data_IF_331136950534
#
_entry.id   IF_331136950534
#
_cell.length_a   1.000
_cell.length_b   1.000
_cell.length_c   1.000
_cell.angle_alpha   90.00
_cell.angle_beta   90.00
_cell.angle_gamma   90.00
#
_symmetry.space_group_name_H-M   'P 1'
#
loop_
_entity.id
_entity.type
_entity.pdbx_description
1 polymer ?
#
# COMPACT_ATOMS: atom_id res chain seq x y z
N UNK A 1 20.98 -26.40 13.32
CA UNK A 1 21.89 -25.45 13.59
C UNK A 1 22.13 -26.27 15.28
N UNK A 2 22.85 -25.94 16.34
CA UNK A 2 22.87 -26.79 17.89
C UNK A 2 21.86 -26.14 18.55
N UNK A 3 20.81 -26.54 18.66
CA UNK A 3 19.54 -25.85 20.16
C UNK A 3 20.41 -25.12 20.93
N UNK A 4 21.44 -25.05 21.41
CA UNK A 4 22.39 -24.28 22.39
C UNK A 4 22.67 -22.48 21.84
N UNK A 5 22.92 -22.66 20.35
CA UNK A 5 22.68 -21.15 20.20
C UNK A 5 21.08 -20.46 20.39
N UNK A 6 19.90 -21.22 20.40
CA UNK A 6 18.73 -20.50 20.53
C UNK A 6 18.70 -20.14 21.84
N UNK A 7 19.46 -20.66 22.71
CA UNK A 7 18.89 -21.11 24.47
C UNK A 7 20.30 -19.22 24.68
N UNK A 8 20.97 -19.06 23.87
CA UNK A 8 21.61 -17.98 24.58
C UNK A 8 20.86 -16.24 24.68
N UNK A 9 21.08 -16.02 25.88
CA UNK A 9 20.74 -14.56 26.36
C UNK A 9 20.74 -13.91 25.18
N UNK A 10 19.31 -12.80 24.59
CA UNK A 10 18.81 -11.96 23.77
C UNK A 10 19.96 -11.19 23.29
N UNK A 11 21.12 -10.47 24.16
CA UNK A 11 21.92 -9.85 24.28
C UNK A 11 23.20 -10.49 23.10
N UNK A 12 23.81 -11.74 23.81
CA UNK A 12 24.71 -12.66 23.31
C UNK A 12 24.36 -13.23 21.91
N UNK A 13 23.08 -13.94 21.65
CA UNK A 13 22.28 -14.09 20.64
C UNK A 13 22.66 -12.71 19.44
N UNK A 14 21.89 -11.63 19.77
CA UNK A 14 22.36 -10.38 19.38
C UNK A 14 23.50 -10.21 18.59
N UNK A 15 24.60 -10.26 19.71
CA UNK A 15 26.30 -10.28 19.70
C UNK A 15 26.42 -10.89 18.63
N UNK A 16 26.41 -12.32 18.98
CA UNK A 16 26.84 -13.64 17.38
C UNK A 16 26.31 -13.14 16.07
N UNK A 17 25.20 -13.01 16.17
CA UNK A 17 24.25 -12.25 14.65
C UNK A 17 25.38 -11.41 14.41
N UNK A 18 25.43 -10.31 14.96
CA UNK A 18 26.21 -9.06 14.53
C UNK A 18 27.56 -9.72 13.95
N UNK A 19 28.48 -10.08 14.57
CA UNK A 19 29.65 -10.79 13.98
C UNK A 19 29.37 -11.23 12.94
N UNK A 20 29.03 -12.42 13.08
CA UNK A 20 28.36 -13.06 11.62
C UNK A 20 27.91 -12.60 10.42
N UNK A 21 27.10 -11.38 10.42
CA UNK A 21 26.83 -10.35 9.38
C UNK A 21 28.36 -9.67 8.79
N UNK A 22 29.13 -9.58 9.71
CA UNK A 22 30.36 -8.86 9.43
C UNK A 22 31.36 -9.90 9.24
N UNK A 23 31.44 -10.77 9.46
CA UNK A 23 32.31 -12.04 8.69
C UNK A 23 32.33 -12.08 7.48
N UNK A 24 30.51 -12.52 7.36
CA UNK A 24 30.01 -13.41 5.76
C UNK A 24 29.63 -12.13 5.00
N UNK A 25 29.60 -10.99 5.59
CA UNK A 25 28.96 -9.85 4.48
C UNK A 25 27.68 -10.77 4.66
N UNK A 26 26.77 -9.27 4.15
CA UNK A 26 24.95 -9.20 4.27
C UNK A 26 24.49 -10.02 3.03
N UNK A 27 25.29 -10.41 2.39
CA UNK A 27 24.49 -11.28 1.13
C UNK A 27 24.57 -12.92 1.65
N UNK A 28 25.71 -12.76 2.59
CA UNK A 28 25.61 -14.59 2.55
C UNK A 28 24.59 -14.96 3.89
N UNK A 29 24.65 -14.08 4.74
CA UNK A 29 23.97 -13.79 6.18
C UNK A 29 22.42 -13.49 5.83
N UNK A 30 22.04 -13.14 4.78
CA UNK A 30 20.83 -13.13 4.22
C UNK A 30 20.51 -14.16 3.82
N UNK A 31 21.02 -14.83 3.35
CA UNK A 31 20.60 -16.59 2.78
C UNK A 31 20.48 -17.49 4.28
N UNK A 32 20.85 -17.13 5.10
CA UNK A 32 20.88 -17.98 6.50
C UNK A 32 19.22 -17.90 7.22
N UNK A 33 18.47 -16.70 6.43
CA UNK A 33 17.01 -16.42 7.24
C UNK A 33 16.36 -17.78 7.18
N UNK A 34 16.57 -18.88 6.24
CA UNK A 34 15.73 -20.26 6.18
C UNK A 34 16.08 -20.84 7.33
N UNK A 35 16.95 -20.50 8.58
CA UNK A 35 17.59 -21.40 9.03
C UNK A 35 16.56 -21.77 10.60
N UNK A 36 16.03 -20.23 11.10
CA UNK A 36 14.78 -20.44 11.82
C UNK A 36 14.45 -18.62 11.71
N UNK A 37 13.09 -18.62 12.80
CA UNK A 37 12.46 -17.50 12.65
C UNK A 37 13.08 -16.08 13.51
N UNK A 38 13.45 -16.50 14.60
CA UNK A 38 14.59 -15.87 15.59
C UNK A 38 15.73 -15.42 14.99
N UNK A 39 16.32 -16.41 14.26
CA UNK A 39 17.06 -15.69 13.15
C UNK A 39 17.64 -15.43 12.08
N UNK A 40 16.01 -15.32 11.39
CA UNK A 40 15.89 -14.50 10.44
C UNK A 40 15.45 -12.77 11.16
N UNK A 41 14.82 -13.05 11.88
CA UNK A 41 14.51 -11.38 12.69
C UNK A 41 15.78 -11.18 13.14
N UNK A 42 16.90 -11.67 14.00
CA UNK A 42 17.94 -11.22 14.34
C UNK A 42 18.97 -10.39 12.62
N UNK A 43 19.37 -11.36 11.78
CA UNK A 43 20.09 -11.35 11.23
C UNK A 43 19.00 -10.08 10.13
N UNK A 44 18.04 -9.63 10.51
CA UNK A 44 17.06 -8.51 9.59
C UNK A 44 17.26 -7.53 10.73
N UNK A 45 17.38 -7.64 11.94
CA UNK A 45 17.58 -6.12 12.66
C UNK A 45 18.98 -5.99 12.13
N UNK A 46 19.43 -6.50 12.63
CA UNK A 46 21.43 -6.09 12.51
C UNK A 46 21.47 -5.42 11.59
N UNK A 47 21.13 -5.50 10.04
CA UNK A 47 21.48 -5.51 8.67
C UNK A 47 20.64 -4.10 8.58
N UNK A 48 19.64 -3.70 8.87
CA UNK A 48 19.03 -2.34 9.03
C UNK A 48 19.47 -0.82 10.19
N UNK A 49 20.04 -2.32 11.35
CA UNK A 49 19.88 -1.37 13.03
C UNK A 49 21.33 -0.78 12.83
N UNK A 50 22.47 -1.42 12.10
CA UNK A 50 23.73 -1.40 12.55
C UNK A 50 24.66 -1.42 11.37
N UNK A 51 24.32 -1.69 10.05
CA UNK A 51 24.99 -1.84 8.56
C UNK A 51 25.19 -0.27 8.44
N UNK A 52 26.34 0.28 7.86
CA UNK A 52 26.45 1.27 7.09
C UNK A 52 25.88 1.70 6.21
N UNK A 53 25.59 2.92 5.72
CA UNK A 53 25.07 3.55 4.69
C UNK A 53 24.87 3.01 3.27
N UNK A 54 26.81 3.12 2.76
CA UNK A 54 27.13 2.61 1.64
C UNK A 54 26.84 1.49 1.12
N UNK A 55 26.32 0.14 1.91
CA UNK A 55 26.24 -1.04 1.79
C UNK A 55 24.42 -0.57 0.77
N UNK A 56 23.56 0.24 1.08
CA UNK A 56 22.27 0.51 0.78
C UNK A 56 22.74 1.05 -0.44
N UNK A 57 23.30 1.94 -0.51
CA UNK A 57 24.05 3.04 -1.61
C UNK A 57 24.52 2.29 -2.90
N UNK A 58 25.30 1.26 -2.37
CA UNK A 58 25.72 0.42 -3.57
C UNK A 58 24.42 -0.97 -4.50
N UNK A 59 23.78 -1.38 -3.20
CA UNK A 59 22.53 -2.54 -3.80
C UNK A 59 21.46 -1.15 -4.68
N UNK A 60 21.20 0.26 -4.29
CA UNK A 60 21.07 1.01 -5.09
C UNK A 60 21.00 1.28 -6.42
N UNK A 61 22.53 1.36 -6.57
CA UNK A 61 23.07 2.13 -7.89
C UNK A 61 23.24 1.22 -8.69
N UNK A 62 22.91 -0.63 -8.63
CA UNK A 62 23.48 -1.31 -9.17
C UNK A 62 24.54 -1.47 -9.80
N UNK A 63 25.35 -1.19 -9.32
CA UNK A 63 26.98 -1.32 -9.03
C UNK A 63 28.12 -2.09 -8.13
N UNK A 64 27.24 -3.45 -7.65
CA UNK A 64 27.84 -4.59 -7.44
C UNK A 64 27.41 -5.35 -7.62
N UNK A 65 28.40 -6.24 -8.09
CA UNK A 65 27.86 -8.03 -8.60
C UNK A 65 27.60 -8.46 -7.08
N UNK A 66 26.44 -8.90 -6.88
CA UNK A 66 26.47 -9.65 -5.18
C UNK A 66 25.26 -9.00 -4.27
N UNK A 67 24.71 -8.51 -4.74
CA UNK A 67 23.74 -7.98 -3.40
C UNK A 67 22.20 -8.90 -3.28
N UNK A 68 21.84 -9.86 -2.33
CA UNK A 68 21.03 -10.76 -2.16
C UNK A 68 19.53 -10.27 -2.72
N UNK A 69 19.52 -8.61 -2.37
CA UNK A 69 18.30 -8.08 -2.09
C UNK A 69 17.21 -7.76 -3.32
N UNK A 70 16.13 -8.88 -3.58
CA UNK A 70 15.28 -9.06 -4.41
C UNK A 70 15.12 -8.17 -5.44
N UNK A 71 14.67 -7.82 -6.86
CA UNK A 71 14.49 -7.08 -7.72
C UNK A 71 13.28 -6.14 -7.63
N UNK A 72 12.65 -5.84 -6.41
CA UNK A 72 11.43 -5.11 -6.26
C UNK A 72 11.51 -4.45 -4.53
N UNK A 73 12.96 -4.02 -4.08
CA UNK A 73 13.25 -4.09 -2.74
C UNK A 73 13.10 -2.33 -2.50
N UNK A 74 12.43 -1.21 -3.19
CA UNK A 74 12.02 -0.49 -2.50
C UNK A 74 11.07 -0.12 -1.24
N UNK A 75 10.68 -1.23 -1.52
CA UNK A 75 9.19 -1.58 -0.11
C UNK A 75 10.16 -2.22 1.16
N UNK A 76 11.19 -2.99 0.87
CA UNK A 76 11.85 -4.03 2.27
C UNK A 76 12.48 -2.89 2.63
N UNK A 77 13.19 -2.03 1.80
CA UNK A 77 14.10 -0.57 2.57
C UNK A 77 13.27 0.26 2.97
N UNK A 78 12.01 0.50 2.57
CA UNK A 78 10.83 1.19 2.86
C UNK A 78 9.99 1.09 5.02
N UNK A 79 10.05 -0.30 4.35
CA UNK A 79 9.81 -0.55 5.62
C UNK A 79 10.30 -0.84 6.82
N UNK A 80 11.40 -0.64 6.59
CA UNK A 80 12.81 -0.85 7.97
C UNK A 80 13.45 0.31 7.94
N UNK A 81 13.16 1.51 6.98
CA UNK A 81 13.97 2.82 7.59
C UNK A 81 13.50 3.38 8.76
N UNK A 82 12.63 3.63 9.77
CA UNK A 82 12.18 3.76 10.91
C UNK A 82 13.26 2.83 11.69
N UNK A 83 13.28 1.22 11.47
CA UNK A 83 14.45 1.24 12.49
C UNK A 83 15.46 1.63 12.24
N UNK A 84 16.29 1.88 10.95
CA UNK A 84 17.48 2.57 10.77
C UNK A 84 17.67 3.92 11.33
N UNK A 85 17.17 4.76 11.36
CA UNK A 85 16.87 6.22 11.56
C UNK A 85 17.03 6.47 13.13
N UNK A 86 16.08 5.54 13.92
CA UNK A 86 15.92 5.18 15.08
C UNK A 86 17.64 4.93 15.86
N UNK A 87 17.83 3.88 15.20
CA UNK A 87 19.52 3.45 15.96
C UNK A 87 20.46 4.48 15.19
N UNK A 88 20.09 5.68 14.49
CA UNK A 88 21.17 6.60 14.33
C UNK A 88 20.94 7.77 14.51
N UNK A 89 19.54 8.15 15.33
CA UNK A 89 19.71 8.87 16.47
C UNK A 89 20.33 8.24 17.54
N UNK A 90 20.36 7.27 18.23
CA UNK A 90 20.93 6.64 19.54
C UNK A 90 22.48 6.78 19.10
N UNK A 91 23.25 6.16 17.88
CA UNK A 91 24.17 5.76 17.83
C UNK A 91 24.84 6.65 16.83
N UNK A 92 26.17 7.32 16.87
CA UNK A 92 26.66 8.56 16.01
C UNK A 92 27.62 7.97 15.09
N UNK A 93 28.28 6.66 15.08
CA UNK A 93 29.33 6.26 13.61
C UNK A 93 27.88 5.95 12.62
N UNK A 94 28.66 6.91 11.22
CA UNK A 94 27.99 6.79 10.16
C UNK A 94 26.63 7.39 10.07
N UNK A 95 26.06 8.14 10.50
CA UNK A 95 25.13 8.98 11.18
C UNK A 95 24.55 9.89 9.56
N UNK A 96 23.46 9.81 8.83
CA UNK A 96 23.25 11.23 7.94
C UNK A 96 23.43 12.37 8.74
N UNK A 97 24.11 13.42 7.75
CA UNK A 97 24.55 14.61 8.28
C UNK A 97 23.31 15.55 8.28
N UNK A 98 22.49 15.51 7.64
CA UNK A 98 21.00 16.43 7.73
C UNK A 98 19.68 15.59 8.32
N UNK A 99 19.53 14.43 8.33
CA UNK A 99 18.04 14.20 8.65
C UNK A 99 18.32 13.92 9.84
N UNK A 100 19.21 12.98 10.24
CA UNK A 100 18.99 12.44 12.14
C UNK A 100 19.48 13.23 12.71
N UNK A 101 20.48 14.50 12.52
CA UNK A 101 19.99 16.06 13.37
C UNK A 101 18.91 16.51 13.40
N UNK A 102 18.64 16.49 12.48
CA UNK A 102 16.76 17.15 12.22
C UNK A 102 15.99 16.45 13.04
N UNK A 103 16.01 15.10 12.69
CA UNK A 103 15.15 14.06 13.56
C UNK A 103 15.26 14.56 15.02
N UNK A 104 16.56 14.59 15.77
CA UNK A 104 16.95 14.93 16.91
C UNK A 104 16.04 15.53 17.38
N UNK A 105 16.63 16.80 16.41
CA UNK A 105 15.74 18.25 16.86
C UNK A 105 14.44 18.38 17.53
N UNK A 106 13.81 17.69 16.54
CA UNK A 106 12.41 17.69 16.56
C UNK A 106 12.21 16.69 17.97
N UNK A 107 12.69 15.83 18.04
CA UNK A 107 12.35 14.53 19.25
C UNK A 107 12.83 16.01 20.30
N UNK A 108 13.60 16.48 20.57
CA UNK A 108 14.04 17.64 21.36
C UNK A 108 13.01 18.25 21.75
N UNK A 109 12.66 18.92 20.68
CA UNK A 109 11.44 19.76 20.70
C UNK A 109 10.34 19.43 21.16
N UNK A 110 9.84 17.99 20.64
CA UNK A 110 8.92 17.36 21.59
C UNK A 110 8.50 17.10 23.03
N UNK A 111 10.06 16.03 23.26
CA UNK A 111 10.46 16.09 24.71
C UNK A 111 9.95 17.33 25.70
N UNK A 112 10.37 18.53 25.04
CA UNK A 112 10.53 19.60 25.99
C UNK A 112 8.98 20.36 26.22
N UNK A 113 8.35 20.24 24.99
CA UNK A 113 6.76 21.22 24.87
C UNK A 113 5.85 19.75 25.44
N UNK A 114 5.99 18.55 25.49
CA UNK A 114 5.07 17.28 26.53
C UNK A 114 5.58 17.69 27.82
N UNK A 115 6.58 17.85 28.22
CA UNK A 115 7.31 17.87 29.49
C UNK A 115 8.03 15.74 29.71
N UNK A 116 8.02 15.47 28.79
CA UNK A 116 9.05 14.15 28.84
C UNK A 116 10.32 13.87 29.37
N UNK A 117 10.14 13.29 30.57
CA UNK A 117 11.59 13.27 30.74
C UNK A 117 12.07 11.82 31.16
N UNK A 118 11.38 10.63 30.88
CA UNK A 118 11.17 9.15 31.06
C UNK A 118 11.77 8.62 29.88
N UNK A 119 13.02 7.89 29.96
CA UNK A 119 13.76 7.39 28.61
C UNK A 119 12.70 6.57 27.67
N UNK A 120 11.65 5.44 28.12
CA UNK A 120 10.94 4.71 27.64
C UNK A 120 9.54 5.26 26.65
N UNK A 121 9.24 6.22 27.50
CA UNK A 121 8.42 7.25 26.45
C UNK A 121 9.29 8.08 25.46
N UNK A 122 10.88 8.57 25.81
CA UNK A 122 11.60 9.34 25.04
C UNK A 122 11.50 8.16 23.37
N UNK A 123 12.50 6.67 23.91
CA UNK A 123 12.11 5.88 22.70
C UNK A 123 10.68 5.41 22.12
N UNK A 124 9.61 5.75 22.61
CA UNK A 124 8.18 5.32 21.95
C UNK A 124 7.88 6.60 21.07
N UNK A 125 8.26 8.14 21.60
CA UNK A 125 8.26 9.49 20.78
C UNK A 125 8.73 9.48 19.52
N UNK A 126 10.28 8.66 19.75
CA UNK A 126 12.06 8.51 18.69
C UNK A 126 11.05 7.60 17.77
N UNK A 127 10.48 6.02 17.69
CA UNK A 127 9.63 5.23 17.40
C UNK A 127 8.60 6.18 16.01
N UNK A 128 7.73 6.41 16.68
CA UNK A 128 6.44 7.07 16.90
C UNK A 128 6.54 8.54 15.03
N UNK A 129 7.94 8.88 15.53
CA UNK A 129 7.78 10.57 15.15
C UNK A 129 9.31 9.70 13.79
N UNK A 130 9.73 8.88 14.09
CA UNK A 130 10.53 8.05 12.09
C UNK A 130 9.57 7.21 11.38
N UNK A 131 8.39 6.83 12.51
CA UNK A 131 7.42 6.05 11.26
C UNK A 131 6.57 7.22 10.63
N UNK A 132 6.22 8.02 11.36
CA UNK A 132 5.38 9.15 11.12
C UNK A 132 5.68 9.99 9.92
N UNK A 133 7.00 10.20 9.85
CA UNK A 133 8.23 10.90 8.46
C UNK A 133 7.62 10.02 7.79
N UNK A 134 7.98 8.90 7.49
CA UNK A 134 8.08 7.69 6.75
C UNK A 134 6.55 7.88 5.92
N UNK A 135 5.94 7.48 6.83
CA UNK A 135 4.29 7.81 6.42
C UNK A 135 3.73 8.76 5.62
N UNK A 136 4.10 10.33 6.30
CA UNK A 136 4.25 11.47 5.37
C UNK A 136 4.53 11.47 3.99
N UNK A 137 5.45 10.95 3.38
CA UNK A 137 5.82 11.16 2.28
C UNK A 137 5.44 9.48 1.27
N UNK A 138 4.56 9.17 1.36
CA UNK A 138 3.67 7.92 0.33
C UNK A 138 3.93 8.92 -0.91
N UNK A 139 4.15 8.21 -2.09
CA UNK A 139 4.09 9.26 -3.07
C UNK A 139 5.48 9.16 -3.82
N UNK A 140 6.01 9.72 -2.94
CA UNK A 140 7.85 10.57 -3.35
C UNK A 140 8.86 9.72 -2.99
N UNK A 141 8.50 8.54 -1.73
CA UNK A 141 9.40 7.85 -1.07
C UNK A 141 10.99 7.54 -1.88
N UNK A 142 10.84 7.00 -2.99
CA UNK A 142 11.88 6.63 -3.77
C UNK A 142 12.52 8.16 -4.11
N UNK A 143 12.04 9.22 -4.13
CA UNK A 143 12.96 10.75 -4.16
C UNK A 143 13.63 11.10 -3.33
N UNK A 144 12.77 10.96 -2.02
CA UNK A 144 12.89 11.55 -0.55
C UNK A 144 13.99 10.96 0.42
N UNK A 145 14.22 9.50 -0.17
CA UNK A 145 14.96 8.32 0.29
C UNK A 145 16.34 8.85 -0.38
N UNK A 146 16.51 8.77 -1.45
CA UNK A 146 17.65 9.22 -2.34
C UNK A 146 18.49 10.34 -2.10
N UNK A 147 17.44 11.80 -1.41
CA UNK A 147 18.19 12.68 -1.28
C UNK A 147 18.36 12.63 -0.04
N UNK A 148 17.88 12.38 1.48
CA UNK A 148 17.84 12.27 2.18
C UNK A 148 19.13 11.45 3.19
N UNK A 149 19.10 10.04 2.75
CA UNK A 149 19.86 8.89 3.35
C UNK A 149 21.44 9.03 2.16
N UNK A 150 21.73 9.70 1.53
CA UNK A 150 22.93 8.92 0.35
C UNK A 150 23.77 10.00 0.29
N UNK A 151 23.31 11.01 0.43
CA UNK A 151 24.40 12.08 -0.45
C UNK A 151 24.85 11.97 -1.83
N UNK A 152 23.74 11.43 -2.69
CA UNK A 152 23.85 10.77 -3.49
C UNK A 152 24.45 12.02 -4.82
N UNK A 153 25.51 11.81 -5.82
CA UNK A 153 26.02 12.98 -6.67
C UNK A 153 24.06 12.58 -7.61
N UNK A 154 24.23 13.96 -8.64
CA UNK A 154 22.81 14.23 -9.36
C UNK A 154 22.76 13.79 -10.01
N UNK A 155 21.78 12.75 -9.38
CA UNK A 155 20.80 12.31 -10.94
C UNK A 155 19.80 13.06 -11.47
N UNK A 156 19.03 14.34 -10.35
CA UNK A 156 17.92 14.82 -10.71
C UNK A 156 18.36 16.70 -10.06
N UNK A 157 18.47 17.86 -10.28
CA UNK A 157 19.01 19.04 -9.80
C UNK A 157 17.68 19.63 -8.70
N UNK A 158 16.70 18.70 -8.76
CA UNK A 158 14.86 18.97 -8.27
C UNK A 158 15.05 18.92 -6.58
N UNK A 159 16.16 17.87 -6.40
CA UNK A 159 15.81 17.16 -5.04
C UNK A 159 17.49 17.37 -4.32
N UNK A 160 18.34 17.34 -4.65
CA UNK A 160 19.77 17.86 -4.25
C UNK A 160 19.47 19.24 -3.81
N UNK A 161 18.54 20.10 -4.13
CA UNK A 161 18.25 21.46 -3.48
C UNK A 161 17.45 21.31 -2.09
N UNK A 162 16.58 20.01 -1.71
CA UNK A 162 16.14 19.88 -0.28
C UNK A 162 16.85 19.78 0.32
N UNK A 163 17.74 18.88 0.22
CA UNK A 163 18.50 18.53 1.26
C UNK A 163 19.24 19.76 1.81
N UNK A 164 19.84 20.37 0.72
CA UNK A 164 20.81 21.78 1.11
C UNK A 164 20.09 22.75 1.46
N UNK A 165 18.47 22.95 1.26
CA UNK A 165 17.57 24.00 1.97
C UNK A 165 17.53 23.58 3.40
N UNK A 166 17.27 22.66 3.52
CA UNK A 166 17.30 22.13 5.30
C UNK A 166 18.46 21.80 6.18
N UNK A 167 19.72 21.67 5.77
CA UNK A 167 21.20 21.49 6.50
C UNK A 167 21.26 23.12 7.34
N UNK A 168 21.03 23.03 8.58
CA UNK A 168 21.93 24.02 9.19
C UNK A 168 21.03 24.96 9.70
N UNK A 169 19.69 24.63 9.23
CA UNK A 169 18.77 25.92 9.53
C UNK A 169 17.90 24.65 10.78
N UNK A 170 17.55 25.73 11.68
CA UNK A 170 16.27 25.16 12.51
C UNK A 170 15.07 24.86 12.00
N UNK A 171 14.08 23.95 12.69
CA UNK A 171 12.98 23.38 12.50
C UNK A 171 11.94 24.03 12.46
N UNK A 172 10.95 24.58 11.01
CA UNK A 172 9.84 25.15 10.84
C UNK A 172 8.73 24.33 11.52
N UNK A 173 7.85 25.38 12.09
CA UNK A 173 6.59 25.27 12.33
C UNK A 173 6.10 24.33 11.54
N UNK A 174 5.97 24.01 10.36
CA UNK A 174 5.23 23.21 9.95
C UNK A 174 5.63 21.69 10.11
N UNK A 175 7.07 22.00 10.65
CA UNK A 175 7.74 20.15 10.29
C UNK A 175 7.70 20.12 11.90
N UNK A 176 7.87 20.97 12.83
CA UNK A 176 7.26 20.45 14.30
C UNK A 176 5.91 19.93 14.09
N UNK A 177 4.88 20.40 13.62
CA UNK A 177 3.23 20.06 12.75
C UNK A 177 3.55 18.72 12.66
N UNK A 178 4.19 18.71 11.80
CA UNK A 178 4.43 16.74 11.20
C UNK A 178 4.69 16.23 12.46
N UNK A 179 5.94 16.32 13.06
CA UNK A 179 6.30 15.80 14.53
C UNK A 179 5.35 15.80 15.30
N UNK A 180 4.85 16.78 15.73
CA UNK A 180 3.56 16.31 16.74
C UNK A 180 1.96 16.00 16.27
N UNK A 181 2.13 15.69 15.41
CA UNK A 181 1.20 15.10 14.51
C UNK A 181 1.67 13.28 14.44
N UNK A 182 2.64 13.11 14.67
CA UNK A 182 3.50 11.70 14.05
C UNK A 182 3.34 10.78 15.15
N UNK A 183 3.50 11.77 16.46
CA UNK A 183 3.29 11.58 18.08
C UNK A 183 2.31 11.76 18.78
N UNK A 184 1.19 12.35 17.85
CA UNK A 184 -0.33 11.99 18.51
C UNK A 184 -0.40 13.49 19.62
N UNK A 185 0.50 14.29 19.12
CA UNK A 185 0.67 15.44 20.67
C UNK A 185 -0.62 17.03 19.95
N UNK A 186 -1.80 16.45 20.29
CA UNK A 186 -2.83 17.64 20.08
C UNK A 186 -2.96 18.92 20.36
N UNK A 187 -2.24 18.34 21.41
CA UNK A 187 -2.32 19.93 22.28
C UNK A 187 -1.25 21.15 21.40
N UNK A 188 -0.15 20.69 20.51
CA UNK A 188 0.58 21.18 19.86
C UNK A 188 0.09 21.50 18.20
N UNK A 189 -0.84 20.69 17.79
CA UNK A 189 -1.04 20.86 16.77
C UNK A 189 -1.67 22.37 16.01
N UNK A 190 -2.88 22.35 17.33
CA UNK A 190 -2.96 24.04 16.94
C UNK A 190 -2.60 24.92 17.02
N UNK A 191 -1.62 25.66 17.77
CA UNK A 191 -0.74 26.32 17.56
C UNK A 191 0.27 26.74 16.74
N UNK A 192 1.21 25.45 16.59
CA UNK A 192 2.03 25.46 15.37
C UNK A 192 1.43 25.03 13.57
N UNK A 193 0.04 24.92 13.97
CA UNK A 193 -0.50 24.78 12.69
C UNK A 193 -0.84 26.91 12.21
N UNK A 194 -1.30 27.72 13.24
CA UNK A 194 -1.11 28.84 12.99
C UNK A 194 0.43 29.49 13.02
N UNK A 195 1.19 29.23 13.54
CA UNK A 195 2.59 29.72 13.07
C UNK A 195 3.24 29.21 11.76
N UNK A 196 2.64 28.00 11.24
CA UNK A 196 3.31 27.46 9.99
C UNK A 196 2.67 28.97 8.36
N UNK A 197 3.25 28.90 7.58
CA UNK A 197 3.45 29.97 7.23
C UNK A 197 2.47 28.88 5.40
N UNK A 198 2.72 27.97 5.61
CA UNK A 198 2.35 26.52 4.44
C UNK A 198 2.23 25.29 5.37
N UNK A 199 1.33 24.71 6.27
CA UNK A 199 1.15 23.52 6.33
C UNK A 199 1.21 22.21 6.13
N UNK A 200 1.34 22.37 3.82
CA UNK A 200 0.64 21.43 3.40
C UNK A 200 1.82 20.62 2.76
N UNK A 201 3.09 21.47 2.88
CA UNK A 201 4.77 20.64 2.00
C UNK A 201 5.34 21.02 3.16
N UNK A 202 5.72 19.94 3.75
CA UNK A 202 7.07 20.07 4.51
C UNK A 202 7.95 18.81 3.58
N UNK A 203 9.30 18.86 4.19
CA UNK A 203 10.46 18.00 3.99
C UNK A 203 10.09 16.64 4.71
N UNK A 204 8.92 16.47 6.08
CA UNK A 204 9.10 15.42 6.56
C UNK A 204 7.44 15.02 6.25
N UNK A 205 6.95 15.16 4.75
CA UNK A 205 5.28 15.19 4.55
C UNK A 205 4.09 16.22 4.47
N UNK A 206 3.36 15.48 4.72
CA UNK A 206 2.05 16.08 5.18
C UNK A 206 1.44 16.08 5.99
N UNK A 207 1.15 16.38 7.17
CA UNK A 207 0.69 16.17 8.68
C UNK A 207 -0.78 15.37 8.13
N UNK A 208 -1.82 15.86 7.08
CA UNK A 208 -2.95 15.07 7.09
C UNK A 208 -2.53 13.40 6.71
N UNK A 209 -1.51 13.13 5.67
CA UNK A 209 -1.18 12.54 5.39
C UNK A 209 -0.89 11.05 6.41
N UNK A 210 -0.18 11.86 7.49
CA UNK A 210 0.60 11.07 8.64
C UNK A 210 -1.00 10.88 9.52
N UNK A 211 -1.85 11.41 9.99
CA UNK A 211 -2.38 11.26 10.47
C UNK A 211 -3.67 9.81 10.38
N UNK A 212 -3.67 10.35 9.28
CA UNK A 212 -4.62 9.29 8.06
C UNK A 212 -4.10 7.95 8.52
N UNK A 213 -2.97 8.04 7.65
CA UNK A 213 -1.92 6.59 7.97
C UNK A 213 -1.74 5.56 8.86
N UNK A 214 -1.66 6.56 10.05
CA UNK A 214 -1.99 5.88 11.73
C UNK A 214 -3.30 5.52 12.18
N UNK A 215 -3.97 5.49 11.15
CA UNK A 215 -5.64 5.27 11.80
C UNK A 215 -6.40 6.73 12.73
N UNK A 216 -5.68 7.63 12.65
CA UNK A 216 -5.94 8.62 13.76
C UNK A 216 -7.00 9.56 13.38
N UNK A 217 -8.33 8.81 13.35
CA UNK A 217 -9.84 10.01 12.72
C UNK A 217 -10.17 10.80 13.36
N UNK A 218 -9.49 11.56 14.41
CA UNK A 218 -9.80 12.15 15.43
C UNK A 218 -8.81 13.47 15.27
N UNK A 219 -7.42 12.81 14.93
CA UNK A 219 -6.34 13.95 14.17
C UNK A 219 -6.60 14.34 12.84
N UNK A 220 -7.26 13.54 12.18
CA UNK A 220 -7.77 14.24 10.72
C UNK A 220 -8.89 14.77 10.75
N UNK A 221 -9.68 14.85 11.82
CA UNK A 221 -10.44 15.89 11.98
C UNK A 221 -9.96 17.36 12.82
N UNK A 222 -9.10 17.37 13.56
CA UNK A 222 -8.84 18.54 14.07
C UNK A 222 -7.36 19.45 13.09
N UNK A 223 -7.43 18.24 12.29
CA UNK A 223 -6.33 19.08 11.39
C UNK A 223 -6.85 19.63 9.62
N UNK A 224 -8.34 18.98 9.57
CA UNK A 224 -9.27 19.21 8.66
C UNK A 224 -9.59 20.72 9.00
N UNK A 225 -10.45 20.55 10.41
CA UNK A 225 -10.52 22.04 10.98
C UNK A 225 -9.43 23.46 10.95
N UNK A 226 -8.39 22.95 11.74
CA UNK A 226 -7.13 23.44 11.21
C UNK A 226 -7.11 24.33 10.07
N UNK A 227 -6.99 23.58 8.97
CA UNK A 227 -7.39 23.88 7.34
C UNK A 227 -8.15 25.33 6.87
N UNK A 228 -9.73 24.40 7.30
CA UNK A 228 -10.62 25.82 7.08
C UNK A 228 -10.18 26.90 8.03
N UNK A 229 -10.15 26.70 9.05
CA UNK A 229 -9.92 27.84 9.77
C UNK A 229 -8.65 28.63 9.05
N UNK A 230 -7.52 28.38 8.97
CA UNK A 230 -6.02 29.18 8.96
C UNK A 230 -5.57 29.38 7.63
N UNK A 231 -6.41 28.12 6.57
CA UNK A 231 -5.90 28.47 4.66
C UNK A 231 -7.29 27.88 4.06
N UNK A 232 -8.27 28.84 4.73
CA UNK A 232 -9.50 28.69 3.24
C UNK A 232 -9.01 28.85 1.94
N UNK A 233 -9.09 27.68 1.20
CA UNK A 233 -8.75 27.28 -0.60
C UNK A 233 -8.01 26.83 -0.47
N UNK A 234 -6.60 27.24 0.40
CA UNK A 234 -4.79 26.87 -0.06
C UNK A 234 -4.47 25.11 -0.02
N UNK A 235 -5.00 24.50 0.15
CA UNK A 235 -4.91 23.10 0.97
C UNK A 235 -4.71 22.70 -1.18
N UNK A 236 -4.11 21.97 -1.15
CA UNK A 236 -3.77 21.84 -2.67
C UNK A 236 -4.80 20.37 -2.82
N UNK A 237 -5.13 20.07 -4.13
CA UNK A 237 -6.10 18.93 -4.23
C UNK A 237 -5.41 18.08 -4.34
N UNK A 238 -4.29 17.55 -5.15
CA UNK A 238 -3.20 16.52 -4.07
C UNK A 238 -2.97 16.17 -3.13
N UNK A 239 -2.62 17.03 -1.98
CA UNK A 239 -2.45 16.40 -0.73
C UNK A 239 -4.42 15.92 -0.43
N UNK A 240 -4.95 16.06 -0.53
CA UNK A 240 -6.60 15.38 -0.14
C UNK A 240 -5.90 13.94 -0.90
N UNK A 241 -6.03 14.00 -1.87
CA UNK A 241 -5.41 12.70 -2.93
C UNK A 241 -4.89 11.62 -2.31
N UNK A 242 -3.56 12.31 -1.37
CA UNK A 242 -3.03 11.07 -1.26
C UNK A 242 -3.07 10.57 0.43
N UNK A 243 -3.95 11.65 0.59
CA UNK A 243 -4.63 11.21 2.17
C UNK A 243 -5.78 10.22 2.02
N UNK A 244 -6.50 10.35 1.19
CA UNK A 244 -7.79 9.72 0.59
C UNK A 244 -7.56 8.17 0.22
N UNK A 245 -5.75 7.98 -0.66
CA UNK A 245 -5.21 6.58 -1.05
C UNK A 245 -5.12 6.15 0.60
N UNK A 246 -4.28 6.36 1.24
CA UNK A 246 -3.78 6.28 2.24
C UNK A 246 -5.21 5.93 3.73
N UNK A 247 -5.95 6.58 3.45
CA UNK A 247 -7.20 6.13 4.12
C UNK A 247 -7.52 4.80 3.99
N UNK A 248 -8.38 4.55 2.24
CA UNK A 248 -8.53 3.09 1.80
C UNK A 248 -7.10 1.94 2.27
N UNK A 249 -6.12 2.08 2.25
CA UNK A 249 -4.59 1.23 2.38
C UNK A 249 -4.83 0.69 3.59
N UNK A 250 -5.40 2.00 4.61
CA UNK A 250 -5.32 1.68 6.25
C UNK A 250 -6.71 1.02 6.41
N UNK A 251 -7.72 1.01 5.64
CA UNK A 251 -8.76 0.59 5.69
C UNK A 251 -9.45 1.70 6.83
N UNK A 252 -9.72 2.96 7.18
CA UNK A 252 -10.55 3.49 7.73
C UNK A 252 -11.28 4.09 7.47
N UNK A 253 -12.82 3.67 7.20
CA UNK A 253 -13.90 4.26 6.32
C UNK A 253 -13.98 5.77 6.91
N UNK A 254 -14.11 5.87 8.32
CA UNK A 254 -14.14 6.94 8.50
C UNK A 254 -13.57 8.48 8.80
N UNK A 255 -12.46 8.30 8.47
CA UNK A 255 -11.14 8.90 8.59
C UNK A 255 -11.57 9.35 6.60
N UNK A 256 -11.81 8.47 5.58
CA UNK A 256 -12.16 8.28 4.31
C UNK A 256 -13.30 9.39 4.10
N UNK A 257 -14.25 9.26 4.91
CA UNK A 257 -15.44 9.59 4.85
C UNK A 257 -15.59 11.15 5.06
N UNK A 258 -14.60 11.95 6.40
CA UNK A 258 -14.36 13.01 6.35
C UNK A 258 -13.24 13.37 5.35
N UNK A 259 -12.21 13.17 4.77
CA UNK A 259 -11.74 13.38 4.10
C UNK A 259 -12.58 13.47 2.35
N UNK A 260 -13.37 13.19 1.76
CA UNK A 260 -14.17 13.18 1.09
C UNK A 260 -15.07 14.77 1.11
N UNK A 261 -15.95 14.14 2.24
CA UNK A 261 -16.86 15.48 2.80
C UNK A 261 -15.89 17.08 2.69
N UNK A 262 -14.85 16.67 3.09
CA UNK A 262 -13.80 18.05 2.86
C UNK A 262 -12.84 18.48 1.28
N UNK A 263 -13.25 17.34 0.83
CA UNK A 263 -12.89 18.03 -0.63
C UNK A 263 -14.44 18.50 -1.49
N UNK A 264 -13.89 19.76 -2.38
CA UNK A 264 -14.91 20.33 -3.22
C UNK A 264 -16.36 19.28 -3.59
N UNK A 265 -17.74 19.78 -4.05
CA UNK A 265 -18.66 18.58 -4.36
C UNK A 265 -17.62 17.84 -5.29
N UNK A 266 -17.82 16.84 -5.40
CA UNK A 266 -17.34 15.84 -6.35
C UNK A 266 -18.38 16.06 -8.01
N UNK A 267 -19.05 16.78 -8.03
CA UNK A 267 -19.52 16.91 -9.55
C UNK A 267 -18.98 17.91 -10.48
N UNK A 268 -17.46 18.08 -9.88
CA UNK A 268 -16.47 19.33 -10.96
C UNK A 268 -15.30 18.35 -11.29
N UNK A 269 -15.73 17.14 -11.21
CA UNK A 269 -14.23 16.11 -11.72
C UNK A 269 -13.53 15.91 -12.67
N UNK A 270 -12.79 16.21 -12.98
CA UNK A 270 -11.78 15.92 -14.13
C UNK A 270 -11.78 14.55 -14.96
N UNK A 271 -11.37 14.45 -16.15
CA UNK A 271 -10.92 13.46 -16.94
C UNK A 271 -9.38 12.74 -15.87
N UNK A 272 -8.84 12.84 -15.46
CA UNK A 272 -7.48 12.39 -14.95
C UNK A 272 -8.42 11.48 -13.48
N UNK A 273 -9.25 11.94 -12.40
CA UNK A 273 -9.88 11.60 -11.38
C UNK A 273 -10.43 10.79 -11.51
N UNK A 274 -11.01 10.03 -12.63
CA UNK A 274 -11.63 8.76 -13.47
C UNK A 274 -10.87 7.76 -13.21
N UNK A 275 -9.82 7.98 -13.59
CA UNK A 275 -8.66 6.75 -13.25
C UNK A 275 -8.30 6.65 -11.66
N UNK A 276 -8.41 7.95 -10.79
CA UNK A 276 -8.21 7.74 -9.44
C UNK A 276 -9.11 7.09 -8.57
N UNK A 277 -10.05 7.43 -8.96
CA UNK A 277 -11.85 6.81 -8.53
C UNK A 277 -11.26 5.56 -9.07
N UNK A 278 -11.39 5.04 -10.38
CA UNK A 278 -11.29 3.78 -10.10
C UNK A 278 -10.07 2.61 -9.82
N UNK A 279 -8.94 3.31 -9.06
CA UNK A 279 -7.96 2.71 -8.61
C UNK A 279 -8.25 2.30 -7.12
N UNK A 280 -9.48 3.47 -6.55
CA UNK A 280 -9.68 3.81 -5.14
C UNK A 280 -10.54 2.05 -5.00
N UNK A 281 -11.23 2.44 -6.10
CA UNK A 281 -12.73 1.48 -6.12
C UNK A 281 -11.94 0.02 -6.20
N UNK A 282 -10.97 -0.37 -6.69
CA UNK A 282 -10.12 -1.75 -6.73
C UNK A 282 -9.59 -2.18 -5.35
N UNK A 283 -8.81 -1.21 -4.87
CA UNK A 283 -8.36 -0.76 -3.97
C UNK A 283 -8.89 -1.47 -2.54
N UNK A 284 -10.06 -0.34 -2.21
CA UNK A 284 -11.09 -0.63 -1.05
C UNK A 284 -11.63 -1.95 -1.45
N UNK A 285 -11.70 -2.27 -2.89
CA UNK A 285 -12.54 -3.88 -2.41
C UNK A 285 -11.76 -4.72 -2.11
N UNK A 286 -10.00 -4.56 -2.49
CA UNK A 286 -9.01 -5.87 -1.76
C UNK A 286 -9.17 -5.51 -0.21
N UNK A 287 -9.41 -4.29 0.43
CA UNK A 287 -9.12 -4.65 1.92
C UNK A 287 -9.74 -5.34 2.39
N UNK A 288 -11.01 -5.81 1.79
CA UNK A 288 -12.14 -6.37 2.20
C UNK A 288 -13.10 -5.95 2.64
N UNK A 289 -12.68 -4.52 3.48
CA UNK A 289 -13.87 -3.57 4.08
C UNK A 289 -14.86 -2.98 3.20
N UNK A 290 -16.19 -3.37 3.72
CA UNK A 290 -17.55 -2.83 3.03
C UNK A 290 -17.41 -1.33 3.29
N UNK A 291 -17.58 -0.90 4.85
CA UNK A 291 -17.49 0.12 4.74
C UNK A 291 -16.87 1.21 3.72
N UNK A 292 -15.08 0.55 3.96
CA UNK A 292 -14.22 1.84 3.17
C UNK A 292 -14.98 1.30 1.71
N UNK A 293 -15.49 0.60 0.65
CA UNK A 293 -15.73 0.40 -0.44
C UNK A 293 -16.86 0.98 -0.29
N UNK A 294 -18.06 1.21 0.20
CA UNK A 294 -19.45 1.91 0.33
C UNK A 294 -19.06 3.60 0.26
N UNK A 295 -17.58 3.69 1.50
CA UNK A 295 -17.56 5.70 1.04
C UNK A 295 -16.81 6.01 0.12
N UNK A 296 -15.78 4.91 -0.96
CA UNK A 296 -15.86 5.18 -1.78
C UNK A 296 -16.67 5.31 -3.18
N UNK A 297 -17.57 4.02 -3.25
CA UNK A 297 -18.85 4.55 -4.23
C UNK A 297 -19.84 5.39 -3.97
N UNK A 298 -19.65 6.06 -2.74
CA UNK A 298 -20.91 7.06 -2.45
C UNK A 298 -20.65 8.90 -3.35
N UNK A 299 -18.64 8.41 -3.13
CA UNK A 299 -18.10 10.30 -3.86
C UNK A 299 -18.59 10.61 -4.84
N UNK A 300 -19.02 9.64 -6.09
CA UNK A 300 -19.37 10.15 -7.35
C UNK A 300 -20.88 10.89 -7.17
N UNK A 301 -21.72 10.75 -6.31
CA UNK A 301 -23.19 11.24 -6.60
C UNK A 301 -23.81 9.97 -6.34
N UNK A 302 -23.13 8.43 -6.67
CA UNK A 302 -23.78 7.47 -6.20
C UNK A 302 -24.44 7.33 -5.40
N UNK A 303 -26.05 6.89 -5.91
CA UNK A 303 -27.47 6.77 -4.85
C UNK A 303 -26.59 5.42 -4.15
N UNK A 304 -27.06 5.70 -2.45
CA UNK A 304 -26.94 5.09 -1.76
C UNK A 304 -27.86 3.41 -2.61
N UNK A 305 -26.85 2.40 -2.38
CA UNK A 305 -27.65 1.36 -2.98
C UNK A 305 -27.93 0.92 -4.40
N UNK A 306 -27.43 1.80 -5.08
CA UNK A 306 -27.20 0.86 -6.87
C UNK A 306 -25.27 1.17 -6.64
N UNK A 307 -24.90 -0.17 -7.83
CA UNK A 307 -23.47 -0.52 -8.67
C UNK A 307 -23.89 0.16 -9.95
N UNK A 308 -22.80 0.37 -10.06
CA UNK A 308 -22.30 0.57 -11.59
C UNK A 308 -21.34 -0.06 -12.33
N UNK A 309 -21.09 -0.17 -13.53
CA UNK A 309 -20.59 -1.09 -14.30
C UNK A 309 -19.57 -1.30 -13.81
N UNK A 310 -18.43 -0.19 -12.73
CA UNK A 310 -17.26 0.14 -12.18
C UNK A 310 -17.29 -0.76 -11.22
N UNK A 311 -18.57 -0.29 -10.20
CA UNK A 311 -18.49 -1.09 -8.77
C UNK A 311 -18.65 -2.47 -9.52
N UNK A 312 -19.04 -3.12 -9.97
CA UNK A 312 -19.18 -4.14 -10.57
C UNK A 312 -17.78 -5.24 -10.39
N UNK A 313 -16.96 -4.09 -11.64
CA UNK A 313 -16.00 -5.02 -12.18
C UNK A 313 -15.39 -4.92 -10.97
N UNK A 314 -15.14 -3.48 -10.06
CA UNK A 314 -13.73 -3.65 -8.94
C UNK A 314 -14.70 -4.57 -7.79
N UNK A 315 -15.83 -5.07 -7.12
CA UNK A 315 -15.96 -5.74 -6.32
C UNK A 315 -15.77 -7.78 -6.95
N UNK A 316 -16.36 -8.03 -7.69
CA UNK A 316 -16.12 -8.94 -8.70
C UNK A 316 -14.58 -9.33 -9.23
N UNK A 317 -14.07 -7.85 -9.41
CA UNK A 317 -12.70 -8.57 -10.58
C UNK A 317 -11.56 -8.85 -9.20
N UNK A 318 -11.89 -7.86 -8.12
CA UNK A 318 -11.12 -7.65 -6.63
C UNK A 318 -11.40 -7.97 -5.50
N UNK A 319 -12.68 -7.51 -5.64
CA UNK A 319 -12.95 -8.30 -3.69
C UNK A 319 -12.88 -9.24 -3.16
N UNK A 320 -12.64 -9.10 -2.01
CA UNK A 320 -12.82 -10.48 -1.25
C UNK A 320 -14.14 -11.72 -1.56
N UNK A 321 -14.45 -12.44 -1.39
CA UNK A 321 -15.46 -13.65 -0.87
C UNK A 321 -16.82 -12.76 -0.29
N UNK A 322 -15.99 -12.58 1.10
CA UNK A 322 -16.66 -11.60 1.88
C UNK A 322 -17.68 -10.40 1.90
N UNK A 323 -16.55 -9.49 0.64
CA UNK A 323 -17.21 -8.18 -0.07
C UNK A 323 -18.34 -9.01 -0.90
N UNK A 324 -17.89 -9.88 -1.67
CA UNK A 324 -19.17 -10.41 -2.65
C UNK A 324 -20.15 -10.74 -2.07
N UNK A 325 -20.44 -11.71 -1.43
CA UNK A 325 -21.58 -12.26 -0.89
C UNK A 325 -21.90 -11.24 0.59
N UNK A 326 -21.36 -9.97 1.07
CA UNK A 326 -22.02 -8.66 1.48
C UNK A 326 -22.96 -8.54 0.71
N UNK A 327 -22.71 -7.93 -0.75
CA UNK A 327 -23.38 -7.27 -1.78
C UNK A 327 -24.37 -8.23 -2.15
N UNK A 328 -24.25 -9.19 -2.56
CA UNK A 328 -25.74 -10.25 -3.03
C UNK A 328 -26.28 -10.16 -1.80
N UNK A 329 -25.82 -10.64 -0.34
CA UNK A 329 -26.76 -10.67 0.65
C UNK A 329 -27.62 -9.68 1.01
N UNK A 330 -26.75 -8.30 0.67
CA UNK A 330 -28.20 -6.95 0.79
C UNK A 330 -28.68 -6.78 -0.48
N UNK A 331 -28.78 -7.90 -1.44
CA UNK A 331 -29.70 -7.84 -2.60
C UNK A 331 -28.96 -6.13 -3.75
N UNK A 332 -28.05 -5.84 -3.80
CA UNK A 332 -27.40 -4.81 -4.74
C UNK A 332 -26.45 -5.22 -5.75
N UNK A 333 -26.09 -6.54 -5.95
CA UNK A 333 -24.81 -7.33 -6.59
C UNK A 333 -25.84 -8.81 -7.36
N UNK A 334 -26.93 -8.23 -8.08
CA UNK A 334 -27.29 -9.25 -9.24
C UNK A 334 -26.34 -9.65 -10.19
N UNK A 335 -26.17 -11.14 -9.79
CA UNK A 335 -25.05 -11.91 -10.04
C UNK A 335 -24.96 -12.52 -11.90
N UNK A 336 -26.60 -12.12 -12.44
CA UNK A 336 -26.80 -12.66 -13.43
C UNK A 336 -26.97 -11.02 -14.37
N UNK A 337 -26.53 -9.56 -13.62
CA UNK A 337 -26.99 -8.46 -14.10
C UNK A 337 -26.09 -8.11 -15.35
N UNK A 338 -26.24 -8.04 -16.96
CA UNK A 338 -25.24 -7.68 -18.03
C UNK A 338 -25.24 -6.21 -17.80
N UNK A 339 -23.69 -5.68 -18.27
CA UNK A 339 -23.59 -4.51 -19.08
C UNK A 339 -22.87 -4.18 -19.65
N UNK A 340 -22.60 -3.36 -20.60
CA UNK A 340 -22.40 -3.51 -22.25
C UNK A 340 -21.30 -4.63 -22.54
N UNK A 341 -20.04 -4.46 -21.84
CA UNK A 341 -18.55 -5.08 -21.98
C UNK A 341 -18.41 -6.20 -20.34
N UNK A 342 -19.52 -5.64 -19.57
CA UNK A 342 -19.08 -7.02 -18.66
C UNK A 342 -20.11 -7.24 -17.95
N UNK A 343 -20.20 -8.52 -16.66
CA UNK A 343 -21.02 -8.88 -16.04
C UNK A 343 -19.68 -9.59 -14.97
N UNK A 344 -20.94 -9.65 -13.56
CA UNK A 344 -20.24 -10.30 -12.55
C UNK A 344 -19.26 -11.65 -12.95
N UNK A 345 -19.66 -12.34 -13.53
CA UNK A 345 -19.19 -13.18 -13.85
C UNK A 345 -17.77 -13.05 -14.51
N UNK A 346 -18.07 -12.28 -16.20
CA UNK A 346 -16.95 -12.05 -16.56
C UNK A 346 -16.16 -11.12 -15.80
N UNK A 347 -16.42 -10.42 -14.64
CA UNK A 347 -15.50 -9.14 -14.07
C UNK A 347 -14.22 -10.44 -13.10
N UNK A 348 -14.92 -11.43 -13.00
CA UNK A 348 -14.45 -12.09 -11.72
C UNK A 348 -13.28 -12.93 -12.40
N UNK A 349 -13.69 -13.51 -13.44
CA UNK A 349 -12.63 -14.13 -14.69
C UNK A 349 -11.68 -13.46 -15.04
N UNK A 350 -11.82 -11.78 -15.57
CA UNK A 350 -10.60 -10.89 -16.23
C UNK A 350 -9.40 -11.19 -15.52
N UNK A 351 -9.90 -10.81 -14.13
CA UNK A 351 -8.27 -9.92 -13.69
C UNK A 351 -7.09 -11.15 -12.84
N UNK A 352 -5.97 -11.11 -13.67
CA UNK A 352 -5.32 -12.06 -13.54
C UNK A 352 -3.92 -12.15 -12.26
N UNK A 353 -4.02 -11.15 -11.81
CA UNK A 353 -3.21 -11.29 -10.75
C UNK A 353 -3.53 -11.46 -8.93
N UNK A 354 -4.79 -11.50 -8.78
CA UNK A 354 -5.27 -11.76 -7.67
C UNK A 354 -4.97 -13.14 -7.17
N UNK A 355 -4.30 -13.19 -5.92
CA UNK A 355 -4.89 -14.32 -4.95
C UNK A 355 -6.61 -14.57 -4.88
N UNK A 356 -7.31 -16.02 -4.99
CA UNK A 356 -8.51 -15.81 -4.72
C UNK A 356 -9.80 -16.02 -6.52
N UNK A 357 -8.91 -15.88 -7.13
CA UNK A 357 -10.04 -15.50 -8.31
C UNK A 357 -10.56 -16.18 -9.13
N UNK A 358 -10.51 -17.97 -8.66
CA UNK A 358 -11.04 -19.13 -8.52
C UNK A 358 -12.35 -19.21 -7.76
N UNK A 359 -11.92 -18.58 -6.57
CA UNK A 359 -12.81 -18.57 -5.52
C UNK A 359 -13.34 -17.54 -5.14
N UNK A 360 -13.49 -16.82 -5.67
CA UNK A 360 -14.60 -15.70 -6.30
C UNK A 360 -15.92 -15.74 -7.66
N UNK A 361 -15.28 -16.94 -8.36
CA UNK A 361 -15.74 -17.48 -9.98
C UNK A 361 -17.05 -18.17 -9.60
N UNK A 362 -16.31 -19.46 -8.32
CA UNK A 362 -17.16 -20.55 -7.57
C UNK A 362 -17.99 -19.84 -6.38
N UNK A 363 -17.66 -18.78 -5.83
CA UNK A 363 -18.73 -17.94 -5.07
C UNK A 363 -20.11 -17.66 -5.92
N UNK A 364 -19.74 -16.51 -6.77
CA UNK A 364 -20.91 -16.22 -7.89
C UNK A 364 -21.75 -17.31 -8.61
N UNK A 365 -20.97 -18.37 -8.59
CA UNK A 365 -21.68 -19.31 -9.16
C UNK A 365 -23.09 -19.96 -8.45
N UNK A 366 -22.06 -20.53 -7.13
CA UNK A 366 -22.72 -20.83 -6.07
C UNK A 366 -24.02 -20.11 -5.35
N UNK A 367 -23.96 -18.87 -5.99
CA UNK A 367 -25.17 -17.38 -5.92
C UNK A 367 -26.02 -17.77 -6.76
N UNK A 368 -25.73 -18.29 -7.92
CA UNK A 368 -27.15 -18.63 -9.04
C UNK A 368 -26.59 -18.00 -10.00
N UNK A 369 -25.29 -17.74 -10.45
CA UNK A 369 -24.31 -16.55 -11.87
C UNK A 369 -24.79 -18.04 -12.52
N UNK A 370 -25.51 -17.49 -13.72
CA UNK A 370 -25.53 -18.17 -14.68
C UNK A 370 -24.01 -18.65 -15.76
N UNK A 371 -23.79 -19.61 -15.91
CA UNK A 371 -22.37 -19.53 -16.27
C UNK A 371 -22.33 -19.31 -17.90
N UNK A 372 -23.29 -19.45 -18.62
CA UNK A 372 -23.12 -19.38 -20.14
C UNK A 372 -23.78 -17.74 -20.09
N UNK A 373 -23.74 -16.77 -18.81
CA UNK A 373 -24.26 -15.42 -19.32
C UNK A 373 -23.31 -14.65 -20.18
N UNK A 374 -23.64 -14.15 -21.29
CA UNK A 374 -23.21 -13.28 -22.12
C UNK A 374 -23.14 -12.01 -21.87
N UNK A 375 -22.26 -11.07 -22.24
CA UNK A 375 -22.53 -9.76 -21.96
C UNK A 375 -23.54 -9.24 -23.39
N UNK A 376 -23.92 -7.83 -23.31
CA UNK A 376 -24.06 -7.20 -24.59
C UNK A 376 -23.43 -7.32 -25.85
N UNK A 377 -22.05 -7.05 -26.03
CA UNK A 377 -21.08 -7.82 -26.49
C UNK A 377 -21.02 -9.01 -27.12
N UNK A 378 -21.68 -10.06 -26.25
CA UNK A 378 -21.55 -11.38 -26.61
C UNK A 378 -20.49 -12.29 -25.82
N UNK A 379 -19.54 -11.80 -24.77
CA UNK A 379 -18.27 -12.29 -23.80
C UNK A 379 -18.94 -12.88 -23.18
N UNK A 380 -18.57 -14.21 -23.07
CA UNK A 380 -18.95 -15.32 -21.66
C UNK A 380 -17.78 -14.96 -21.07
N UNK A 381 -17.71 -15.78 -20.13
CA UNK A 381 -16.66 -16.34 -18.46
C UNK A 381 -15.67 -17.00 -19.51
N UNK A 382 -16.26 -17.88 -19.88
CA UNK A 382 -15.59 -18.58 -20.88
C UNK A 382 -14.32 -18.52 -21.95
N UNK A 383 -14.69 -17.72 -22.72
CA UNK A 383 -14.27 -16.48 -23.32
C UNK A 383 -13.31 -15.67 -22.81
N UNK A 384 -13.62 -15.07 -21.68
CA UNK A 384 -12.15 -14.37 -20.62
C UNK A 384 -11.07 -15.21 -20.22
N UNK A 385 -11.49 -16.52 -19.75
CA UNK A 385 -10.67 -17.64 -18.87
C UNK A 385 -9.43 -18.05 -19.77
N UNK A 386 -9.97 -18.47 -21.30
CA UNK A 386 -9.60 -18.91 -22.18
C UNK A 386 -9.00 -17.47 -22.87
N UNK A 387 -9.19 -16.56 -23.10
CA UNK A 387 -8.25 -15.29 -24.14
C UNK A 387 -7.18 -14.79 -22.78
N UNK A 388 -7.29 -15.13 -21.37
CA UNK A 388 -6.11 -15.32 -20.32
C UNK A 388 -5.71 -16.40 -19.55
N UNK A 389 -5.57 -17.22 -20.66
CA UNK A 389 -4.78 -18.68 -20.21
C UNK A 389 -4.74 -18.96 -18.93
N UNK A 390 -6.22 -19.13 -18.60
CA UNK A 390 -6.81 -19.51 -17.24
C UNK A 390 -7.01 -21.18 -16.71
N UNK A 391 -5.91 -22.12 -17.17
CA UNK A 391 -6.66 -23.19 -16.91
C UNK A 391 -7.44 -23.84 -16.38
N UNK A 392 -7.20 -23.68 -15.46
CA UNK A 392 -7.89 -24.23 -13.95
C UNK A 392 -9.24 -23.19 -13.63
N UNK A 393 -9.54 -21.77 -14.50
CA UNK A 393 -10.88 -21.08 -14.44
C UNK A 393 -11.53 -21.98 -15.43
N UNK A 394 -10.76 -22.09 -16.78
CA UNK A 394 -11.88 -22.75 -17.77
C UNK A 394 -11.96 -23.99 -17.50
N UNK A 395 -11.28 -24.62 -16.87
CA UNK A 395 -11.65 -26.41 -16.09
C UNK A 395 -12.76 -26.60 -15.34
N UNK A 396 -13.20 -25.16 -13.86
CA UNK A 396 -13.82 -24.85 -13.37
C UNK A 396 -15.18 -24.99 -13.98
N UNK A 397 -15.05 -23.71 -15.03
CA UNK A 397 -15.97 -23.17 -15.73
C UNK A 397 -16.83 -23.88 -16.80
N UNK A 398 -16.05 -25.37 -16.77
CA UNK A 398 -16.70 -26.33 -18.27
C UNK A 398 -16.66 -27.36 -17.07
N UNK A 399 -16.56 -27.66 -15.79
CA UNK A 399 -17.53 -28.48 -14.96
C UNK A 399 -18.96 -28.29 -14.62
N UNK A 400 -19.10 -27.00 -14.49
CA UNK A 400 -19.99 -26.13 -13.98
C UNK A 400 -21.14 -25.90 -15.75
N UNK A 401 -20.58 -26.78 -16.54
CA UNK A 401 -21.78 -26.55 -18.13
C UNK A 401 -21.09 -25.66 -18.79
N UNK A 402 -20.57 -25.11 -18.79
CA UNK A 402 -19.91 -24.00 -19.91
C UNK A 402 -19.88 -23.76 -21.12
N UNK A 403 -20.84 -23.28 -21.96
CA UNK A 403 -20.70 -23.57 -23.53
C UNK A 403 -19.48 -23.48 -24.45
N UNK A 404 -18.93 -24.61 -24.85
CA UNK A 404 -17.91 -24.50 -25.56
C UNK A 404 -17.88 -24.20 -26.69
N UNK A 405 -19.41 -23.68 -27.25
CA UNK A 405 -19.25 -22.97 -28.68
C UNK A 405 -18.80 -21.59 -28.82
N UNK A 406 -17.66 -21.16 -29.42
CA UNK A 406 -16.91 -19.98 -29.74
C UNK A 406 -17.75 -19.78 -31.10
N UNK A 407 -18.66 -19.15 -31.66
CA UNK A 407 -19.16 -19.15 -32.77
C UNK A 407 -19.70 -17.45 -32.84
N UNK A 408 -20.13 -17.53 -31.58
CA UNK A 408 -20.77 -16.40 -30.65
C UNK A 408 -19.55 -15.21 -30.01
N UNK A 409 -18.25 -15.77 -29.69
CA UNK A 409 -17.54 -14.86 -29.06
C UNK A 409 -16.96 -13.93 -29.96
N UNK A 410 -16.77 -12.64 -29.36
CA UNK A 410 -16.17 -11.41 -30.08
C UNK A 410 -15.27 -11.63 -30.98
N UNK A 411 -15.12 -10.79 -31.67
CA UNK A 411 -14.48 -11.12 -32.62
C UNK A 411 -12.73 -10.98 -32.56
N UNK A 412 -12.49 -10.00 -31.26
CA UNK A 412 -11.59 -9.73 -30.69
C UNK A 412 -10.75 -10.83 -29.84
N UNK A 413 -11.69 -11.64 -29.69
CA UNK A 413 -10.96 -12.97 -28.93
C UNK A 413 -10.37 -14.28 -29.36
N UNK A 414 -10.87 -14.44 -30.70
CA UNK A 414 -11.19 -15.45 -31.31
C UNK A 414 -10.13 -16.61 -31.55
N UNK A 415 -9.01 -15.69 -32.17
CA UNK A 415 -7.93 -17.10 -32.44
C UNK A 415 -7.33 -17.73 -31.53
N UNK A 416 -6.88 -16.87 -30.55
CA UNK A 416 -5.83 -17.53 -29.40
C UNK A 416 -6.65 -18.09 -28.34
N UNK A 417 -8.06 -17.82 -27.60
CA UNK A 417 -8.41 -18.11 -27.09
C UNK A 417 -9.27 -19.67 -27.67
N UNK A 418 -9.50 -19.82 -28.96
CA UNK A 418 -10.18 -20.73 -29.36
C UNK A 418 -9.33 -22.08 -29.07
N UNK A 419 -8.14 -21.53 -29.61
CA UNK A 419 -6.53 -22.56 -29.33
C UNK A 419 -6.77 -22.98 -27.90
N UNK A 420 -6.45 -22.36 -27.06
CA UNK A 420 -6.00 -22.65 -25.93
C UNK A 420 -7.40 -23.15 -25.31
N UNK A 421 -8.78 -23.00 -25.42
CA UNK A 421 -9.95 -23.72 -25.26
C UNK A 421 -9.59 -25.27 -25.65
N UNK A 422 -9.36 -25.46 -26.90
CA UNK A 422 -9.36 -26.65 -27.65
C UNK A 422 -8.41 -27.27 -26.94
N UNK A 423 -6.97 -26.93 -26.67
CA UNK A 423 -5.49 -27.81 -25.87
C UNK A 423 -6.04 -28.34 -24.25
N UNK A 424 -7.33 -27.37 -23.65
CA UNK A 424 -8.14 -27.99 -22.68
C UNK A 424 -8.80 -28.90 -22.75
N UNK A 425 -9.57 -28.76 -23.71
CA UNK A 425 -10.67 -30.03 -24.13
C UNK A 425 -9.98 -31.07 -24.93
N UNK A 426 -8.65 -31.02 -25.45
CA UNK A 426 -8.14 -32.34 -25.85
C UNK A 426 -7.35 -32.78 -24.72
N UNK A 427 -6.88 -31.93 -23.54
CA UNK A 427 -5.80 -32.75 -22.56
C UNK A 427 -6.45 -32.95 -21.63
N UNK A 428 -8.12 -33.01 -21.63
CA UNK A 428 -9.31 -33.56 -20.68
C UNK A 428 -9.66 -34.84 -21.12
N UNK A 429 -9.81 -34.68 -22.83
CA UNK A 429 -10.21 -36.22 -23.18
C UNK A 429 -8.92 -37.05 -23.06
N UNK A 430 -8.14 -36.85 -23.33
CA UNK A 430 -6.46 -37.74 -22.93
C UNK A 430 -6.65 -38.34 -21.55
N UNK A 431 -6.93 -37.09 -20.59
CA UNK A 431 -6.92 -37.66 -19.19
C UNK A 431 -8.51 -37.79 -18.50
N UNK A 432 -9.02 -39.07 -18.97
CA UNK A 432 -10.62 -39.44 -18.40
C UNK A 432 -10.08 -39.85 -16.84
N UNK A 433 -10.90 -39.29 -16.19
CA UNK A 433 -11.11 -38.76 -14.76
C UNK A 433 -11.70 -40.10 -14.51
N UNK A 434 -11.22 -41.43 -13.67
CA UNK A 434 -11.46 -42.32 -13.34
C UNK A 434 -12.28 -42.50 -12.34
N UNK A 435 -13.38 -42.74 -13.17
CA UNK A 435 -15.01 -42.24 -12.47
C UNK A 435 -14.61 -44.09 -11.36
N UNK A 436 -14.75 -43.66 -9.84
CA UNK A 436 -15.02 -44.51 -9.22
C UNK A 436 -16.00 -44.05 -8.06
#
# INVERSE_FOLDING_TARGET
>A
MPQDLLDLPPELFQRVVHELVLDVGIVEAWKLRSVSRTFAAEIHHDIFAHQPKEVFIAYLNRTSPGCPLPRNNGEILKNNLPLYLRNRMNARLDADGVLVPKLKELLDYLMKELGVQDFEQRQQHAIQLTEGIILGNSGRWAAWVKTFLWDCEPMHNYFTDSANKIKGRAATAAEKLCAAVAVNAYNLVTPLFAEAKDAARTHFGDPLTIATRRGDTKMVRTLLDCYSKFYPGKHTHQDKLDAIEEAIKVNNADALKLLIYSCRPWDQIHSSENVMHKMWMNEAAMTGSVATLDAVIETKGGRKGMLNQEAVKSICGHGTVAVINHYIGIGLLDVNKTYSHTSPLVAATEEAYHEGSIDRVATLISAGADVNKATGNGTTALCVAAKRNRRYTMGYLLDKGANTNTDNWPPYHHNVAKCRLQYVLEDRAATPLSTT
#
